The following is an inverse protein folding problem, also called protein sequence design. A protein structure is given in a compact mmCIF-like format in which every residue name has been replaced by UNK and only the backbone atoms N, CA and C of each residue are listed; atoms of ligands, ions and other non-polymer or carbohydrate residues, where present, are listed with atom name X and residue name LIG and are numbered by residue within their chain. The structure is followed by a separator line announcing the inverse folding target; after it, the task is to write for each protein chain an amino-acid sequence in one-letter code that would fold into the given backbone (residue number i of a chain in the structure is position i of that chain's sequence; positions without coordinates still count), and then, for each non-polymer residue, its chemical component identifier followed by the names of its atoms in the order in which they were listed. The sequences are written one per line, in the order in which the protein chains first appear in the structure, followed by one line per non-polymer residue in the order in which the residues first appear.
data_IF_661185894733
#
_entry.id   IF_661185894733
#
_cell.length_a   1.000
_cell.length_b   1.000
_cell.length_c   1.000
_cell.angle_alpha   90.00
_cell.angle_beta   90.00
_cell.angle_gamma   90.00
#
_symmetry.space_group_name_H-M   'P 1'
#
loop_
_entity.id
_entity.type
_entity.pdbx_description
1 polymer ?
#
# COMPACT_ATOMS: atom_id res chain seq x y z
N UNK A 1 -10.28 24.45 -8.34
CA UNK A 1 -10.73 24.03 -7.50
C UNK A 1 -11.77 22.94 -7.01
N UNK A 2 -12.52 22.05 -7.54
CA UNK A 2 -12.90 20.53 -7.54
C UNK A 2 -11.79 19.58 -7.92
N UNK A 3 -10.78 19.85 -8.43
CA UNK A 3 -9.74 18.78 -8.81
C UNK A 3 -8.62 18.92 -7.56
N UNK A 4 -8.24 20.35 -7.13
CA UNK A 4 -8.04 20.41 -6.12
C UNK A 4 -7.99 20.31 -4.57
N UNK A 5 -9.07 20.14 -4.39
CA UNK A 5 -9.79 19.55 -3.24
C UNK A 5 -10.15 17.79 -2.99
N UNK A 6 -10.08 17.37 -4.17
CA UNK A 6 -9.72 16.04 -4.50
C UNK A 6 -8.45 15.29 -4.70
N UNK A 7 -7.32 15.88 -5.41
CA UNK A 7 -5.78 15.67 -4.77
C UNK A 7 -5.46 16.09 -3.31
N UNK A 8 -5.94 17.33 -2.78
CA UNK A 8 -5.94 17.05 -1.20
C UNK A 8 -6.44 16.02 -0.27
N UNK A 9 -7.50 15.45 -0.57
CA UNK A 9 -8.12 14.52 -0.30
C UNK A 9 -7.44 13.20 -0.70
N UNK A 10 -7.13 12.76 -1.47
CA UNK A 10 -6.24 11.28 -2.04
C UNK A 10 -4.48 11.79 -1.60
N UNK A 11 -4.05 12.81 -0.73
CA UNK A 11 -3.14 12.90 -0.26
C UNK A 11 -2.87 12.92 1.21
N UNK A 12 -4.37 13.15 1.57
CA UNK A 12 -4.75 12.62 3.18
C UNK A 12 -4.99 11.88 3.47
N UNK A 13 -5.41 10.59 2.65
CA UNK A 13 -5.69 9.17 2.55
C UNK A 13 -4.57 8.36 2.54
N UNK A 14 -3.78 8.97 1.71
CA UNK A 14 -1.91 8.35 1.26
C UNK A 14 -1.65 9.06 2.55
N UNK A 15 -1.42 9.68 3.03
CA UNK A 15 -0.58 10.46 4.02
C UNK A 15 -1.10 9.45 6.03
N UNK A 16 -2.29 9.40 5.86
CA UNK A 16 -2.90 8.18 6.69
C UNK A 16 -2.45 6.84 6.96
N UNK A 17 -1.86 6.33 5.75
CA UNK A 17 -0.97 5.19 5.33
C UNK A 17 0.35 5.22 6.21
N UNK A 18 0.53 6.21 5.80
CA UNK A 18 2.49 6.38 6.53
C UNK A 18 2.30 6.96 8.21
N UNK A 19 0.96 7.82 8.67
CA UNK A 19 0.66 8.26 10.24
C UNK A 19 0.63 6.51 11.10
N UNK A 20 0.25 5.66 10.29
CA UNK A 20 -0.43 4.28 10.75
C UNK A 20 1.13 3.60 11.05
N UNK A 21 1.81 3.88 10.21
CA UNK A 21 3.07 2.40 9.62
C UNK A 21 4.10 3.21 10.30
N UNK A 22 4.06 4.83 11.22
CA UNK A 22 5.20 5.35 12.01
C UNK A 22 4.39 5.31 13.22
N UNK A 23 3.43 4.77 13.50
CA UNK A 23 2.63 4.92 14.90
C UNK A 23 2.76 3.58 15.31
N UNK A 24 2.65 2.35 14.34
CA UNK A 24 3.12 0.72 14.69
C UNK A 24 4.19 0.35 13.52
N UNK A 25 5.02 0.13 14.51
CA UNK A 25 6.52 0.43 13.21
C UNK A 25 6.13 -1.24 12.67
N UNK A 26 6.04 -2.35 13.21
CA UNK A 26 6.11 -3.11 13.23
C UNK A 26 5.24 -3.98 11.98
N UNK A 27 3.74 -3.07 11.48
CA UNK A 27 2.87 -2.32 10.36
C UNK A 27 4.10 -2.76 8.60
N UNK A 28 4.81 -1.57 8.69
CA UNK A 28 5.73 -1.54 7.79
C UNK A 28 6.58 -2.99 7.26
N UNK A 29 7.08 -4.09 8.54
CA UNK A 29 8.06 -5.23 7.74
C UNK A 29 6.38 -6.03 7.57
N UNK A 30 5.21 -6.38 8.13
CA UNK A 30 4.17 -6.61 7.76
C UNK A 30 4.08 -6.48 6.33
N UNK A 31 3.40 -5.51 6.29
CA UNK A 31 3.66 -4.87 4.57
C UNK A 31 4.64 -5.40 3.52
N UNK A 32 5.79 -5.35 4.03
CA UNK A 32 6.72 -5.77 2.79
C UNK A 32 6.88 -7.11 2.50
N UNK A 33 6.37 -7.88 4.11
CA UNK A 33 6.16 -9.62 4.10
C UNK A 33 5.32 -10.29 3.10
N UNK A 34 4.57 -9.27 3.24
CA UNK A 34 2.91 -9.69 2.18
C UNK A 34 3.39 -9.61 1.08
N UNK A 35 4.06 -7.92 0.66
CA UNK A 35 4.31 -7.85 -0.82
C UNK A 35 5.16 -9.05 -1.38
N UNK A 36 6.18 -9.48 -0.21
CA UNK A 36 7.38 -10.44 -1.22
C UNK A 36 6.60 -11.49 -1.33
N UNK A 37 6.07 -12.26 -0.66
CA UNK A 37 4.92 -13.37 -0.64
C UNK A 37 4.26 -13.12 -1.85
N UNK A 38 3.77 -12.37 -2.52
CA UNK A 38 2.87 -12.15 -3.40
C UNK A 38 3.53 -11.31 -4.83
N UNK A 39 4.66 -10.87 -4.99
CA UNK A 39 5.03 -10.09 -5.97
C UNK A 39 5.42 -10.93 -6.93
N UNK A 40 5.50 -12.07 -6.99
CA UNK A 40 5.58 -13.20 -8.10
C UNK A 40 4.34 -13.63 -8.90
N UNK A 41 3.24 -13.17 -8.48
CA UNK A 41 2.17 -14.06 -9.21
C UNK A 41 1.66 -12.68 -9.83
N UNK A 42 0.85 -13.53 -10.66
CA UNK A 42 0.06 -12.95 -12.03
C UNK A 42 -0.69 -11.88 -12.09
N UNK A 43 -1.21 -11.92 -10.73
CA UNK A 43 -2.06 -10.82 -9.87
C UNK A 43 -1.87 -10.24 -9.07
N UNK A 44 -0.16 -9.76 -8.27
CA UNK A 44 0.57 -9.42 -7.17
C UNK A 44 -0.32 -8.38 -6.83
N UNK A 45 -0.71 -7.53 -7.54
CA UNK A 45 -1.36 -6.09 -7.36
C UNK A 45 -2.97 -6.35 -6.15
N UNK A 46 -3.55 -7.40 -6.70
CA UNK A 46 -4.85 -7.56 -6.31
C UNK A 46 -4.77 -8.73 -5.05
N UNK A 47 -3.66 -9.52 -4.90
CA UNK A 47 -3.33 -10.24 -3.94
C UNK A 47 -2.35 -9.49 -2.84
N UNK A 48 -2.00 -8.71 -3.28
CA UNK A 48 -1.26 -7.67 -1.69
C UNK A 48 -2.32 -7.08 -1.47
N UNK A 49 -3.33 -6.13 -2.06
CA UNK A 49 -3.87 -5.44 -1.66
C UNK A 49 -4.93 -6.13 -0.96
N UNK A 50 -5.72 -7.88 -1.11
CA UNK A 50 -6.91 -8.38 -0.63
C UNK A 50 -5.48 -9.01 0.93
N UNK A 51 -4.88 -9.08 0.81
CA UNK A 51 -3.78 -9.50 1.86
C UNK A 51 -3.63 -8.52 3.27
N UNK A 52 -3.24 -7.27 2.53
CA UNK A 52 -3.07 -6.56 3.34
C UNK A 52 -4.09 -6.00 3.99
N UNK A 53 -5.32 -5.80 3.29
CA UNK A 53 -6.58 -5.35 3.89
C UNK A 53 -6.91 -6.79 5.32
N UNK A 54 -6.61 -7.86 4.57
CA UNK A 54 -7.09 -9.22 5.68
C UNK A 54 -6.04 -9.02 7.17
N UNK A 55 -4.89 -8.89 7.00
CA UNK A 55 -3.49 -9.47 8.13
C UNK A 55 -3.46 -8.33 8.93
N UNK A 56 -4.07 -7.01 8.27
CA UNK A 56 -3.35 -5.34 9.31
C UNK A 56 -4.51 -4.70 9.25
N UNK A 57 -4.27 -3.91 9.96
CA UNK A 57 -4.79 -2.79 10.61
C UNK A 57 -5.21 -1.42 9.89
N UNK A 58 -4.28 -1.36 8.16
CA UNK A 58 -4.59 -0.81 7.22
C UNK A 58 -5.94 -1.49 5.87
N UNK A 59 -7.01 -0.67 6.59
CA UNK A 59 -8.02 -1.67 5.62
C UNK A 59 -8.18 -0.68 4.11
N UNK A 60 -8.06 -2.00 2.79
CA UNK A 60 -8.25 -1.43 1.69
C UNK A 60 -9.48 -1.30 1.33
N UNK A 61 -9.76 -0.82 0.54
CA UNK A 61 -11.34 -0.98 0.17
C UNK A 61 -12.14 -1.78 -0.86
N UNK A 62 -12.82 -2.14 -1.09
CA UNK A 62 -13.18 -3.25 -2.46
C UNK A 62 -12.83 -2.45 -3.84
N UNK A 63 -13.46 -0.91 -3.78
CA UNK A 63 -13.38 -0.28 -4.97
C UNK A 63 -12.02 1.10 -4.69
N UNK A 64 -10.98 0.27 -4.75
CA UNK A 64 -9.52 0.96 -4.65
C UNK A 64 -9.84 2.17 -4.92
N UNK A 65 -9.47 3.35 -3.94
CA UNK A 65 -9.01 4.27 -3.89
C UNK A 65 -7.88 5.04 -4.96
N UNK A 66 -7.92 6.34 -5.52
CA UNK A 66 -6.50 5.97 -5.60
C UNK A 66 -5.54 6.69 -4.61
N UNK A 67 -5.35 6.61 -3.25
CA UNK A 67 -4.61 6.66 -2.21
C UNK A 67 -3.99 5.30 -2.26
N UNK A 68 -5.43 3.86 -2.05
CA UNK A 68 -4.65 2.92 -2.13
C UNK A 68 -4.24 2.33 -3.20
N UNK A 69 -4.14 2.80 -4.31
CA UNK A 69 -3.56 2.15 -5.90
C UNK A 69 -2.30 3.15 -5.59
N UNK A 70 -2.17 4.00 -5.06
CA UNK A 70 -0.98 4.46 -4.81
C UNK A 70 0.01 3.73 -3.81
N UNK A 71 -0.41 3.47 -2.63
CA UNK A 71 0.23 2.55 -1.43
C UNK A 71 0.63 1.24 -2.13
N UNK A 72 -0.40 1.00 -2.74
CA UNK A 72 0.17 -0.42 -2.89
C UNK A 72 1.10 -0.85 -4.18
N UNK A 73 0.93 0.19 -4.72
CA UNK A 73 2.16 0.31 -6.05
C UNK A 73 3.33 0.62 -5.10
N UNK A 74 3.42 1.86 -4.23
CA UNK A 74 4.76 2.04 -3.70
C UNK A 74 5.35 0.92 -3.13
N UNK A 75 4.22 -0.38 -2.01
CA UNK A 75 4.85 -1.40 -1.70
C UNK A 75 5.66 -2.50 -2.89
N UNK A 76 4.78 -2.54 -3.95
CA UNK A 76 5.53 -3.33 -5.24
C UNK A 76 6.80 -2.81 -5.46
N UNK A 77 6.86 -1.41 -5.66
CA UNK A 77 7.76 -0.95 -6.49
C UNK A 77 9.54 -0.80 -5.09
N UNK A 78 8.82 -0.82 -3.49
CA UNK A 78 9.80 -1.12 -2.82
C UNK A 78 10.18 -2.53 -2.65
N UNK A 79 9.34 -3.21 -3.23
CA UNK A 79 10.11 -4.85 -2.87
C UNK A 79 10.82 -5.40 -4.26
N UNK A 80 10.49 -4.63 -5.47
CA UNK A 80 11.22 -4.92 -6.68
C UNK A 80 12.60 -3.59 -6.56
N UNK A 81 12.67 -2.86 -6.06
CA UNK A 81 13.54 -2.32 -5.69
C UNK A 81 14.55 -2.93 -5.39
N UNK A 82 14.44 -3.33 -4.09
CA UNK A 82 15.40 -4.28 -3.23
C UNK A 82 15.50 -5.39 -3.62
N UNK A 83 15.01 -6.17 -4.82
CA UNK A 83 15.55 -7.38 -5.55
C UNK A 83 16.53 -6.92 -6.55
N UNK A 84 16.22 -5.62 -7.37
CA UNK A 84 17.65 -5.42 -7.96
C UNK A 84 18.93 -4.92 -7.35
N UNK A 85 18.37 -4.73 -5.81
CA UNK A 85 19.73 -4.02 -5.38
C UNK A 85 20.71 -4.91 -4.52
N UNK A 86 20.53 -6.28 -4.69
CA UNK A 86 21.08 -7.75 -4.53
C UNK A 86 21.28 -8.68 -5.91
#
# INVERSE_FOLDING_TARGET
MASELNQQRIIDEFLRCFRKMIMEPELAGELVRIAKEHINEPDAYERISQEVSSQTTLKITDEHTDADRMFINLLIDVVKGDSNLY
#
